data_IF_775538989626
#
_entry.id   IF_775538989626
#
_cell.length_a   1.000
_cell.length_b   1.000
_cell.length_c   1.000
_cell.angle_alpha   90.00
_cell.angle_beta   90.00
_cell.angle_gamma   90.00
#
_symmetry.space_group_name_H-M   'P 1'
#
loop_
_entity.id
_entity.type
_entity.pdbx_description
1 polymer ?
#
# COMPACT_ATOMS: atom_id res chain seq x y z
N UNK A 1 31.29 2.37 12.92
CA UNK A 1 30.15 1.42 13.04
C UNK A 1 28.98 1.54 12.81
N UNK A 2 28.36 2.73 12.45
CA UNK A 2 26.81 3.01 11.67
C UNK A 2 25.93 2.37 12.17
N UNK A 3 25.22 2.46 13.41
CA UNK A 3 23.73 1.87 13.63
C UNK A 3 22.88 2.22 12.48
N UNK A 4 22.18 1.46 11.62
CA UNK A 4 20.79 1.70 11.26
C UNK A 4 20.05 1.69 11.57
N UNK A 5 19.64 2.70 12.09
CA UNK A 5 18.33 2.53 12.76
C UNK A 5 17.11 2.56 11.78
N UNK A 6 15.52 1.95 11.40
CA UNK A 6 15.28 1.50 10.23
C UNK A 6 13.99 2.40 11.27
N UNK A 7 13.81 3.38 10.13
CA UNK A 7 13.00 4.00 10.26
C UNK A 7 10.99 3.45 9.65
N UNK A 8 10.30 3.96 10.73
CA UNK A 8 8.77 3.82 10.52
C UNK A 8 7.93 4.55 9.84
N UNK A 9 7.55 4.00 8.73
CA UNK A 9 6.46 4.85 8.23
C UNK A 9 4.99 4.68 8.88
N UNK A 10 4.09 5.99 9.21
CA UNK A 10 3.45 6.42 9.90
C UNK A 10 2.37 6.28 8.54
N UNK A 11 0.90 4.97 8.85
CA UNK A 11 -0.04 5.47 7.47
C UNK A 11 -0.95 6.91 7.62
N UNK A 12 -1.38 7.64 6.98
CA UNK A 12 -2.10 8.49 7.13
C UNK A 12 -3.44 8.39 7.14
N UNK A 13 -3.77 8.95 8.30
CA UNK A 13 -4.98 8.84 8.58
C UNK A 13 -6.30 8.49 7.92
N UNK A 14 -7.57 7.65 8.23
CA UNK A 14 -8.14 7.69 6.99
C UNK A 14 -9.00 8.61 7.26
N UNK A 15 -9.38 9.74 6.10
CA UNK A 15 -10.63 10.56 5.80
C UNK A 15 -11.90 10.11 5.47
N UNK A 16 -13.48 10.29 6.23
CA UNK A 16 -14.63 9.94 5.63
C UNK A 16 -14.95 10.69 4.67
N UNK A 17 -14.71 12.06 4.95
CA UNK A 17 -15.10 13.56 4.45
C UNK A 17 -14.77 12.91 3.36
N UNK A 18 -13.78 13.14 2.54
CA UNK A 18 -13.09 12.94 1.36
C UNK A 18 -13.78 11.98 0.70
N UNK A 19 -13.75 10.59 1.40
CA UNK A 19 -14.41 9.62 0.79
C UNK A 19 -15.78 9.86 -0.42
N UNK A 20 -16.46 10.60 0.53
CA UNK A 20 -17.69 10.66 0.14
C UNK A 20 -18.22 11.72 -0.63
N UNK A 21 -17.38 13.16 -0.85
CA UNK A 21 -16.60 13.67 -2.04
C UNK A 21 -16.11 13.16 -3.82
N UNK A 22 -15.40 12.14 -3.42
CA UNK A 22 -14.98 11.82 -4.44
C UNK A 22 -16.08 10.59 -5.47
N UNK A 23 -17.37 9.93 -4.33
CA UNK A 23 -18.22 9.12 -5.17
C UNK A 23 -19.28 10.28 -5.83
N UNK A 24 -19.72 11.32 -5.53
CA UNK A 24 -20.53 12.52 -5.89
C UNK A 24 -19.75 12.62 -7.68
N UNK A 25 -18.85 12.56 -7.81
CA UNK A 25 -18.08 12.44 -9.20
C UNK A 25 -18.51 11.66 -10.17
N UNK A 26 -18.90 10.44 -9.69
CA UNK A 26 -19.14 8.91 -10.33
C UNK A 26 -20.56 9.08 -10.71
N UNK A 27 -21.63 9.97 -9.99
CA UNK A 27 -23.31 9.64 -9.93
C UNK A 27 -23.24 9.44 -11.37
N UNK A 28 -22.72 10.09 -12.30
CA UNK A 28 -23.21 10.29 -13.86
C UNK A 28 -23.66 8.75 -14.19
N UNK A 29 -22.45 7.91 -14.30
CA UNK A 29 -22.23 6.99 -14.77
C UNK A 29 -22.57 5.87 -14.15
N UNK A 30 -22.89 4.99 -14.78
CA UNK A 30 -23.52 3.20 -14.89
C UNK A 30 -22.19 2.67 -14.17
N UNK A 31 -22.43 1.19 -13.06
CA UNK A 31 -21.23 0.73 -12.87
C UNK A 31 -20.46 -0.55 -13.70
N UNK A 32 -21.36 -0.81 -14.88
CA UNK A 32 -21.03 -1.64 -15.90
C UNK A 32 -20.63 -0.09 -17.23
N UNK A 33 -20.04 0.84 -17.29
CA UNK A 33 -19.37 1.98 -17.48
C UNK A 33 -17.92 2.21 -16.60
N UNK A 34 -17.93 1.24 -15.36
CA UNK A 34 -16.69 2.07 -14.95
C UNK A 34 -15.54 1.55 -15.71
N UNK A 35 -14.31 2.19 -15.70
CA UNK A 35 -12.90 1.50 -15.72
C UNK A 35 -12.32 1.55 -14.47
N UNK A 36 -11.73 0.69 -14.07
CA UNK A 36 -10.81 0.54 -12.63
C UNK A 36 -9.22 0.50 -13.05
N UNK A 37 -8.72 1.56 -12.57
CA UNK A 37 -6.95 1.85 -13.00
C UNK A 37 -6.26 1.56 -11.92
N UNK A 38 -5.60 0.71 -11.66
CA UNK A 38 -4.93 0.43 -10.15
C UNK A 38 -3.24 0.07 -10.74
N UNK A 39 -2.44 0.99 -10.10
CA UNK A 39 -0.90 0.48 -9.99
C UNK A 39 -0.05 -0.20 -9.12
N UNK A 40 0.43 -1.34 -9.19
CA UNK A 40 0.95 -2.16 -7.82
C UNK A 40 2.55 -2.27 -8.65
N UNK A 41 3.29 -2.66 -7.28
CA UNK A 41 4.63 -2.61 -7.60
C UNK A 41 5.25 -4.47 -6.51
N UNK A 42 5.73 -4.79 -7.02
CA UNK A 42 6.42 -5.86 -6.56
C UNK A 42 7.58 -5.63 -6.44
N UNK A 43 8.31 -5.59 -5.08
CA UNK A 43 10.04 -5.22 -4.78
C UNK A 43 10.61 -6.32 -4.15
N UNK A 44 11.62 -6.32 -4.68
CA UNK A 44 12.67 -7.61 -4.26
C UNK A 44 13.41 -7.18 -3.47
N UNK A 45 13.13 -7.67 -1.77
CA UNK A 45 13.85 -6.97 -0.73
C UNK A 45 15.01 -7.69 -0.52
N UNK A 46 15.98 -7.51 0.02
CA UNK A 46 17.49 -8.25 0.30
C UNK A 46 17.09 -8.73 2.00
N UNK A 47 16.41 -8.53 2.60
CA UNK A 47 15.69 -8.46 3.95
C UNK A 47 13.99 -8.70 3.84
N UNK A 48 13.74 -9.84 4.21
CA UNK A 48 12.62 -10.57 4.76
C UNK A 48 12.31 -10.39 5.74
N UNK A 49 11.45 -9.69 6.43
CA UNK A 49 10.78 -9.28 8.25
C UNK A 49 10.17 -10.82 8.68
N UNK A 50 10.49 -12.10 7.70
CA UNK A 50 10.05 -13.06 8.70
C UNK A 50 10.40 -13.10 10.71
N UNK A 51 9.25 -12.73 10.80
CA UNK A 51 9.26 -13.35 12.77
C UNK A 51 7.34 -13.60 13.20
N UNK A 52 7.67 -13.82 14.18
CA UNK A 52 6.93 -14.51 14.60
C UNK A 52 5.65 -13.57 16.06
N UNK A 53 4.68 -13.44 15.76
CA UNK A 53 4.06 -12.25 16.74
C UNK A 53 2.96 -13.24 17.35
N UNK A 54 2.67 -12.54 18.47
CA UNK A 54 1.33 -13.02 18.94
C UNK A 54 0.07 -13.03 18.36
N UNK A 55 -0.72 -13.51 18.68
CA UNK A 55 -2.02 -13.55 17.58
C UNK A 55 -2.81 -11.99 18.19
N UNK A 56 -2.99 -11.19 17.31
CA UNK A 56 -4.08 -10.30 17.63
C UNK A 56 -3.00 -8.60 17.81
N UNK A 57 -1.59 -9.20 17.70
CA UNK A 57 -1.09 -7.68 17.45
C UNK A 57 -0.25 -7.59 15.77
N UNK A 58 -0.04 -7.02 15.51
CA UNK A 58 0.27 -6.56 14.03
C UNK A 58 1.79 -6.82 14.65
N UNK A 59 2.75 -6.94 13.37
CA UNK A 59 4.35 -6.95 13.07
C UNK A 59 4.34 -5.48 13.16
N UNK A 60 5.38 -4.87 14.39
CA UNK A 60 5.99 -3.70 13.88
C UNK A 60 6.95 -3.94 12.49
N UNK A 61 6.27 -3.42 11.46
CA UNK A 61 7.15 -3.51 10.42
C UNK A 61 7.75 -2.50 10.73
N UNK A 62 8.81 -3.47 11.02
CA UNK A 62 10.43 -2.47 10.53
C UNK A 62 10.11 -2.16 9.09
N UNK A 63 10.86 -1.30 8.55
CA UNK A 63 10.99 -0.80 7.24
C UNK A 63 11.20 -2.13 6.35
N UNK A 64 10.88 -2.47 5.35
CA UNK A 64 11.78 -3.46 4.49
C UNK A 64 13.03 -2.52 3.94
N UNK A 65 14.02 -3.60 4.32
CA UNK A 65 15.57 -3.38 4.44
C UNK A 65 15.57 -2.92 3.00
N UNK A 66 17.00 -2.82 1.65
CA UNK A 66 17.48 -2.60 0.99
C UNK A 66 16.40 -3.36 0.01
N UNK A 67 15.98 -2.52 -1.10
CA UNK A 67 15.33 -3.14 -2.84
C UNK A 67 16.63 -2.88 -3.72
N UNK A 68 16.51 -4.19 -3.79
CA UNK A 68 17.41 -4.47 -5.44
C UNK A 68 16.95 -4.33 -6.62
N UNK A 69 16.02 -4.87 -6.56
CA UNK A 69 14.79 -4.49 -7.98
C UNK A 69 13.37 -4.32 -7.63
N UNK A 70 12.15 -3.75 -8.69
CA UNK A 70 11.12 -3.33 -8.38
C UNK A 70 10.24 -3.23 -9.74
N UNK A 71 9.44 -4.64 -10.27
CA UNK A 71 8.51 -4.84 -11.14
C UNK A 71 7.37 -4.09 -11.14
N UNK A 72 6.98 -2.91 -11.67
CA UNK A 72 5.68 -1.85 -11.53
C UNK A 72 4.34 -2.62 -12.66
N UNK A 73 3.26 -2.76 -12.06
CA UNK A 73 2.07 -3.26 -13.25
C UNK A 73 1.36 -2.37 -12.57
N UNK A 74 0.66 -2.12 -13.94
CA UNK A 74 -0.73 -0.84 -14.62
C UNK A 74 -1.55 -1.88 -14.60
N UNK A 75 -2.86 -1.88 -14.18
CA UNK A 75 -4.40 -2.48 -14.86
C UNK A 75 -5.24 -2.11 -14.97
N UNK A 76 -6.09 -2.23 -16.30
CA UNK A 76 -7.40 -1.94 -16.15
C UNK A 76 -8.35 -3.11 -15.30
N UNK A 77 -9.48 -2.84 -15.09
CA UNK A 77 -10.28 -3.64 -15.10
C UNK A 77 -12.14 -2.66 -15.47
N UNK A 78 -12.87 -3.59 -16.13
CA UNK A 78 -14.01 -3.34 -16.73
C UNK A 78 -14.99 -4.07 -16.16
#
# INVERSE_FOLDING_TARGET
MASLEKKSDADPEWDPEKRQEDSVGLAPFEVHQWVYLDAAGLNDPEDYGYGWCLKGKGFTAERCGHHTERVSFMTAWH
#
